data_IF_408379457144
#
_entry.id   IF_408379457144
#
_cell.length_a   1.000
_cell.length_b   1.000
_cell.length_c   1.000
_cell.angle_alpha   90.00
_cell.angle_beta   90.00
_cell.angle_gamma   90.00
#
_symmetry.space_group_name_H-M   'P 1'
#
loop_
_entity.id
_entity.type
_entity.pdbx_description
1 polymer ?
#
# COMPACT_ATOMS: atom_id res chain seq x y z
N UNK A 1 17.17 33.02 -38.76
CA UNK A 1 18.41 32.10 -38.85
C UNK A 1 18.41 30.76 -39.85
N UNK A 2 19.87 30.29 -40.33
CA UNK A 2 19.46 29.48 -41.08
C UNK A 2 19.21 28.21 -40.42
N UNK A 3 19.10 28.25 -39.28
CA UNK A 3 18.18 26.83 -38.35
C UNK A 3 17.26 26.82 -38.94
N UNK A 4 16.21 28.27 -38.83
CA UNK A 4 14.41 28.13 -39.46
C UNK A 4 14.55 27.35 -40.46
N UNK A 5 15.37 27.59 -41.81
CA UNK A 5 14.85 27.40 -43.05
C UNK A 5 15.43 25.58 -42.81
N UNK A 6 16.13 25.70 -42.55
CA UNK A 6 16.59 24.02 -42.13
C UNK A 6 15.08 23.59 -41.42
N UNK A 7 14.58 23.83 -40.07
CA UNK A 7 13.61 23.37 -39.80
C UNK A 7 12.02 23.18 -40.88
N UNK A 8 11.80 24.69 -41.33
CA UNK A 8 10.52 24.56 -42.78
C UNK A 8 11.17 23.37 -43.52
N UNK A 9 12.40 23.27 -44.19
CA UNK A 9 12.83 22.03 -44.90
C UNK A 9 12.35 20.58 -44.61
N UNK A 10 12.52 20.53 -43.05
CA UNK A 10 12.92 19.28 -42.30
C UNK A 10 11.26 19.05 -41.99
N UNK A 11 10.29 20.19 -41.66
CA UNK A 11 9.06 20.21 -40.85
C UNK A 11 7.83 19.24 -42.42
N UNK A 12 8.22 20.14 -43.68
CA UNK A 12 7.57 19.58 -45.21
C UNK A 12 7.80 18.41 -45.19
N UNK A 13 8.63 17.91 -44.90
CA UNK A 13 8.81 16.26 -44.92
C UNK A 13 8.05 14.91 -44.36
N UNK A 14 8.12 15.42 -42.90
CA UNK A 14 7.12 14.82 -41.93
C UNK A 14 5.40 14.60 -42.27
N UNK A 15 5.05 13.65 -41.53
CA UNK A 15 3.73 13.24 -42.09
C UNK A 15 3.03 13.82 -40.85
N UNK A 16 1.70 14.88 -40.71
CA UNK A 16 1.03 15.51 -40.10
C UNK A 16 0.63 14.94 -39.06
N UNK A 17 0.48 13.50 -39.18
CA UNK A 17 -0.03 12.39 -37.85
C UNK A 17 1.22 12.45 -37.81
N UNK A 18 2.31 12.40 -37.76
CA UNK A 18 3.70 12.25 -36.50
C UNK A 18 3.75 13.73 -36.18
N UNK A 19 3.79 14.81 -36.85
CA UNK A 19 3.70 16.10 -35.84
C UNK A 19 2.36 16.17 -34.64
N UNK A 20 1.59 15.55 -35.09
CA UNK A 20 0.35 15.76 -34.09
C UNK A 20 0.67 14.82 -32.49
N UNK A 21 1.49 13.45 -33.55
CA UNK A 21 1.57 12.63 -32.11
C UNK A 21 2.84 12.76 -31.36
N UNK A 22 3.41 13.65 -31.62
CA UNK A 22 5.11 14.18 -31.15
C UNK A 22 4.16 15.19 -29.99
N UNK A 23 2.95 16.39 -30.54
CA UNK A 23 2.80 17.01 -29.71
C UNK A 23 1.93 16.87 -28.74
N UNK A 24 1.27 15.90 -28.78
CA UNK A 24 0.60 14.97 -27.88
C UNK A 24 1.11 14.40 -26.69
N UNK A 25 2.34 13.55 -27.14
CA UNK A 25 3.32 13.03 -26.31
C UNK A 25 4.39 13.97 -25.11
N UNK A 26 4.50 15.44 -26.22
CA UNK A 26 4.75 16.84 -25.06
C UNK A 26 4.15 16.94 -24.13
N UNK A 27 2.42 17.11 -24.33
CA UNK A 27 1.47 17.65 -23.63
C UNK A 27 1.22 16.37 -22.51
N UNK A 28 1.66 15.19 -22.80
CA UNK A 28 1.11 14.19 -21.95
C UNK A 28 2.75 14.06 -20.80
N UNK A 29 3.57 14.53 -21.37
CA UNK A 29 5.01 14.39 -20.51
C UNK A 29 4.90 15.99 -19.56
N UNK A 30 4.01 16.93 -20.21
CA UNK A 30 3.80 18.23 -19.18
C UNK A 30 3.00 18.23 -18.10
N UNK A 31 1.62 17.00 -18.77
CA UNK A 31 0.92 16.91 -17.81
C UNK A 31 1.67 16.17 -16.60
N UNK A 32 2.11 14.79 -16.82
CA UNK A 32 3.06 13.95 -15.99
C UNK A 32 3.55 14.66 -15.08
N UNK A 33 4.43 15.59 -15.70
CA UNK A 33 5.32 16.60 -14.94
C UNK A 33 4.62 17.51 -13.77
N UNK A 34 3.01 17.97 -14.57
CA UNK A 34 2.37 18.59 -13.38
C UNK A 34 1.63 17.53 -11.90
N UNK A 35 1.22 16.45 -12.65
CA UNK A 35 0.75 15.27 -11.87
C UNK A 35 1.92 14.93 -10.27
N UNK A 36 3.06 14.82 -11.07
CA UNK A 36 4.19 14.44 -10.29
C UNK A 36 4.47 15.84 -8.93
N UNK A 37 4.44 16.70 -9.53
CA UNK A 37 4.49 17.80 -9.02
C UNK A 37 3.18 18.06 -7.87
N UNK A 38 2.03 17.89 -8.37
CA UNK A 38 0.59 17.82 -7.85
C UNK A 38 0.17 16.35 -6.82
N UNK A 39 1.19 15.42 -7.19
CA UNK A 39 1.30 14.69 -5.91
C UNK A 39 2.43 14.73 -5.08
N UNK A 40 2.97 15.90 -5.63
CA UNK A 40 4.02 16.00 -4.20
C UNK A 40 3.74 17.08 -3.17
N UNK A 41 2.37 17.65 -3.65
CA UNK A 41 1.77 18.76 -2.63
C UNK A 41 0.48 17.61 -2.35
N UNK A 42 -0.11 16.86 -2.65
CA UNK A 42 -1.08 15.99 -2.01
C UNK A 42 -0.22 15.06 -0.92
N UNK A 43 0.94 14.91 -1.20
CA UNK A 43 2.09 14.15 0.65
C UNK A 43 1.45 14.80 1.32
N UNK A 44 0.87 14.75 2.65
CA UNK A 44 0.86 15.65 3.38
C UNK A 44 1.91 15.69 4.59
N UNK A 45 1.74 17.00 4.63
CA UNK A 45 3.46 17.34 5.58
C UNK A 45 5.04 16.99 5.04
N UNK A 46 5.13 16.88 3.85
CA UNK A 46 6.10 16.69 3.35
C UNK A 46 7.46 18.02 3.89
N UNK A 47 6.91 18.82 3.72
CA UNK A 47 7.88 20.36 3.39
C UNK A 47 7.92 20.54 4.94
N UNK A 48 7.03 20.37 5.76
CA UNK A 48 7.58 20.49 7.69
C UNK A 48 8.39 18.94 7.89
N UNK A 49 8.23 17.88 7.55
CA UNK A 49 9.53 16.78 7.67
C UNK A 49 10.77 17.00 7.11
N UNK A 50 11.18 17.38 5.87
CA UNK A 50 12.39 18.23 5.70
C UNK A 50 12.34 19.41 5.86
N UNK A 51 11.97 20.01 6.80
CA UNK A 51 12.20 21.04 7.56
C UNK A 51 13.11 20.93 8.88
N UNK A 52 12.50 19.53 9.33
CA UNK A 52 13.05 19.14 10.66
C UNK A 52 13.78 18.38 10.67
N UNK A 53 14.04 17.77 9.47
CA UNK A 53 15.30 16.86 9.13
C UNK A 53 16.70 17.70 8.67
N UNK A 54 16.44 18.97 8.46
CA UNK A 54 17.47 19.64 8.08
C UNK A 54 17.93 20.39 9.39
N UNK A 55 17.51 20.43 10.42
CA UNK A 55 17.34 21.21 11.88
C UNK A 55 17.81 19.92 12.30
N UNK A 56 17.50 18.60 12.84
CA UNK A 56 17.31 17.98 13.20
C UNK A 56 18.28 16.42 12.61
N UNK A 57 18.37 16.81 11.67
CA UNK A 57 18.77 15.59 10.89
C UNK A 57 18.31 14.31 10.55
N UNK A 58 18.49 12.97 9.92
CA UNK A 58 17.92 12.04 9.62
C UNK A 58 17.16 11.14 10.34
N UNK A 59 17.83 11.06 11.75
CA UNK A 59 17.17 9.81 12.64
C UNK A 59 15.73 10.63 13.19
N UNK A 60 15.81 11.97 13.40
CA UNK A 60 14.52 12.72 13.96
C UNK A 60 13.19 12.08 12.87
N UNK A 61 13.57 13.10 11.83
CA UNK A 61 13.07 12.55 10.19
C UNK A 61 12.66 11.47 9.86
N UNK A 62 12.56 10.22 10.34
CA UNK A 62 12.45 9.04 9.86
C UNK A 62 11.08 8.82 10.93
N UNK A 63 10.89 9.02 12.45
CA UNK A 63 9.93 8.83 13.08
C UNK A 63 9.14 9.47 12.63
N UNK A 64 8.96 10.89 11.75
CA UNK A 64 7.83 11.54 10.85
C UNK A 64 7.16 10.60 9.92
N UNK A 65 8.15 10.39 9.07
CA UNK A 65 8.31 9.82 7.75
C UNK A 65 7.63 8.34 8.46
N UNK A 66 7.90 7.76 9.19
CA UNK A 66 7.69 6.24 9.70
C UNK A 66 5.77 6.92 10.32
N UNK A 67 5.40 7.69 11.09
CA UNK A 67 4.36 7.99 11.76
C UNK A 67 3.57 9.09 10.38
N UNK A 68 3.78 9.01 9.09
CA UNK A 68 2.73 9.29 8.11
C UNK A 68 2.03 7.99 7.62
N UNK A 69 3.12 7.25 7.34
CA UNK A 69 3.06 6.06 6.68
C UNK A 69 1.98 5.34 7.62
N UNK A 70 1.71 5.03 8.92
CA UNK A 70 1.05 4.57 9.54
C UNK A 70 0.09 5.04 9.68
N UNK A 71 -0.24 6.70 9.38
CA UNK A 71 -1.29 7.41 9.01
C UNK A 71 -2.21 7.14 8.10
N UNK A 72 -1.29 6.74 6.78
CA UNK A 72 -2.25 6.39 5.41
C UNK A 72 -2.74 4.87 5.88
N UNK A 73 -1.87 3.80 6.70
CA UNK A 73 -2.55 2.93 6.49
C UNK A 73 -3.68 2.64 7.53
N UNK A 74 -3.73 3.53 8.50
CA UNK A 74 -5.10 3.54 9.60
C UNK A 74 -6.11 4.62 8.36
N UNK A 75 -5.78 5.20 7.51
CA UNK A 75 -7.14 6.23 7.28
C UNK A 75 -7.73 4.84 5.64
N UNK A 76 -6.75 3.52 5.51
CA UNK A 76 -6.97 3.20 4.18
C UNK A 76 -8.44 2.13 5.07
N UNK A 77 -7.82 1.83 6.31
CA UNK A 77 -8.19 0.64 7.48
C UNK A 77 -9.67 1.24 7.81
N UNK A 78 -9.78 2.79 8.14
CA UNK A 78 -10.89 3.30 8.56
C UNK A 78 -11.84 3.79 7.67
N UNK A 79 -10.93 3.09 5.96
CA UNK A 79 -12.40 3.98 4.61
C UNK A 79 -13.16 2.26 4.39
N UNK A 80 -12.03 1.32 4.67
CA UNK A 80 -12.34 0.13 4.41
C UNK A 80 -13.68 -0.30 5.32
N UNK A 81 -13.24 -0.46 6.76
CA UNK A 81 -14.41 -0.61 8.09
C UNK A 81 -15.36 0.90 7.33
N UNK A 82 -15.81 1.93 7.15
CA UNK A 82 -16.88 3.05 6.51
C UNK A 82 -17.48 2.19 5.40
N UNK A 83 -16.97 2.08 4.26
CA UNK A 83 -17.18 1.34 3.30
C UNK A 83 -17.83 0.40 3.41
N UNK A 84 -17.53 -0.74 4.31
CA UNK A 84 -17.99 -2.32 4.48
C UNK A 84 -19.02 -1.94 5.84
N UNK A 85 -18.63 -1.85 6.51
CA UNK A 85 -19.28 -2.23 8.16
C UNK A 85 -20.45 -0.79 8.38
N UNK A 86 -19.97 0.57 7.94
CA UNK A 86 -20.71 2.06 8.45
C UNK A 86 -21.59 2.29 7.31
N UNK A 87 -21.23 2.30 6.06
CA UNK A 87 -22.40 2.45 5.21
C UNK A 87 -23.13 1.50 4.82
N UNK A 88 -23.34 0.48 4.73
CA UNK A 88 -24.44 -0.02 4.77
C UNK A 88 -25.26 -0.39 5.88
N UNK A 89 -24.82 0.14 6.59
CA UNK A 89 -25.82 -0.09 7.82
C UNK A 89 -26.22 1.22 7.78
N UNK A 90 -25.78 2.63 7.72
CA UNK A 90 -26.64 3.80 8.23
C UNK A 90 -27.19 4.14 6.71
N UNK A 91 -26.99 3.41 5.40
CA UNK A 91 -28.30 3.56 4.64
C UNK A 91 -29.21 2.85 4.52
N UNK A 92 -29.28 1.65 5.13
CA UNK A 92 -29.95 0.98 5.32
C UNK A 92 -31.42 1.14 6.69
N UNK A 93 -30.90 2.36 7.94
CA UNK A 93 -31.94 2.96 8.56
C UNK A 93 -32.09 3.93 7.85
N UNK A 94 -31.02 4.89 7.09
CA UNK A 94 -32.16 6.07 6.44
C UNK A 94 -33.03 5.61 5.48
N UNK A 95 -33.36 4.82 4.75
CA UNK A 95 -34.19 4.13 4.05
C UNK A 95 -35.31 3.31 4.56
N UNK A 96 -35.27 2.60 5.61
CA UNK A 96 -36.26 3.05 6.47
C UNK A 96 -36.86 4.01 7.04
N UNK A 97 -35.88 4.75 7.31
CA UNK A 97 -36.77 6.44 7.08
C UNK A 97 -37.38 6.91 6.65
N UNK A 98 -36.77 6.55 5.21
CA UNK A 98 -37.83 7.49 4.36
C UNK A 98 -39.09 6.61 4.33
N UNK A 99 -39.22 5.27 3.85
CA UNK A 99 -40.49 4.63 3.97
C UNK A 99 -41.40 4.33 5.09
N UNK A 100 -41.16 4.60 6.14
CA UNK A 100 -42.36 4.80 7.09
C UNK A 100 -42.78 6.22 7.44
N UNK A 101 -42.46 7.16 6.67
CA UNK A 101 -43.07 9.05 6.29
C UNK A 101 -44.54 7.89 5.43
N UNK A 102 -44.32 7.16 4.67
CA UNK A 102 -45.26 6.86 3.49
C UNK A 102 -46.81 5.96 4.20
N UNK A 103 -45.87 4.88 5.50
CA UNK A 103 -47.10 3.92 5.72
C UNK A 103 -47.16 3.85 6.91
N UNK A 104 -48.86 4.26 7.36
CA UNK A 104 -49.33 4.37 7.96
C UNK A 104 -49.28 3.71 9.77
N UNK A 105 -48.66 4.46 10.54
CA UNK A 105 -48.60 4.23 12.02
C UNK A 105 -48.50 3.44 12.89
N UNK A 106 -48.76 2.12 13.08
CA UNK A 106 -49.11 1.14 13.84
C UNK A 106 -48.36 -0.14 14.31
N UNK A 107 -47.69 -0.67 13.01
CA UNK A 107 -46.78 -1.87 13.50
C UNK A 107 -45.42 -2.27 13.51
N UNK A 108 -44.74 -1.12 13.43
CA UNK A 108 -43.22 -1.46 13.05
C UNK A 108 -42.24 -0.39 14.17
N UNK A 109 -42.91 0.08 15.42
CA UNK A 109 -42.69 1.24 16.13
C UNK A 109 -40.71 0.47 16.63
N UNK A 110 -41.06 -1.02 17.23
CA UNK A 110 -39.78 -1.35 18.08
C UNK A 110 -38.93 -1.50 17.18
N UNK A 111 -39.00 -1.36 15.57
CA UNK A 111 -37.05 -1.26 14.87
C UNK A 111 -36.59 -0.24 15.33
N UNK A 112 -37.10 0.87 14.74
CA UNK A 112 -36.73 2.32 14.85
C UNK A 112 -36.49 3.07 16.48
N UNK A 113 -36.84 2.25 17.78
CA UNK A 113 -36.90 2.62 19.10
C UNK A 113 -35.60 1.97 19.26
N UNK A 114 -34.61 1.03 19.01
CA UNK A 114 -33.79 0.54 19.64
C UNK A 114 -32.47 1.17 19.30
N UNK A 115 -32.77 2.00 18.15
CA UNK A 115 -31.27 2.95 18.09
C UNK A 115 -31.71 4.45 18.12
N UNK A 116 -32.46 4.65 18.66
CA UNK A 116 -32.58 6.44 19.30
C UNK A 116 -33.07 6.34 21.28
N UNK A 117 -32.19 7.36 21.13
CA UNK A 117 -32.10 7.99 22.80
C UNK A 117 -33.26 7.32 23.58
N UNK A 118 -33.99 7.05 24.22
CA UNK A 118 -35.19 7.49 24.72
C UNK A 118 -35.62 8.77 25.57
N UNK A 119 -36.91 9.47 25.21
CA UNK A 119 -37.18 10.78 25.41
C UNK A 119 -37.12 10.97 26.75
N UNK A 120 -36.55 10.46 28.05
CA UNK A 120 -36.48 10.61 29.19
C UNK A 120 -35.12 10.64 29.42
N UNK A 121 -34.35 10.12 28.80
CA UNK A 121 -32.53 10.02 29.38
C UNK A 121 -31.96 10.95 27.88
N UNK A 122 -32.52 11.52 26.91
CA UNK A 122 -32.02 12.58 26.54
C UNK A 122 -31.26 13.99 26.89
N UNK A 123 -32.21 14.18 28.38
CA UNK A 123 -32.11 15.48 28.75
C UNK A 123 -30.66 15.10 29.85
N UNK A 124 -30.38 13.85 29.93
CA UNK A 124 -29.07 13.56 30.33
C UNK A 124 -27.97 12.99 29.56
N UNK A 125 -28.20 12.79 28.23
CA UNK A 125 -27.04 12.27 27.47
C UNK A 125 -26.13 13.49 27.00
N UNK A 126 -26.12 14.90 27.10
CA UNK A 126 -25.47 15.96 26.90
C UNK A 126 -24.05 16.32 28.03
N UNK A 127 -24.73 15.88 28.95
CA UNK A 127 -23.69 15.95 30.15
C UNK A 127 -22.39 15.53 30.13
N UNK A 128 -21.27 16.12 30.35
CA UNK A 128 -20.27 15.58 30.32
C UNK A 128 -19.53 14.40 30.86
N UNK A 129 -20.31 14.37 32.17
CA UNK A 129 -19.69 12.86 32.48
C UNK A 129 -20.36 11.58 31.57
N UNK A 130 -21.57 11.94 31.60
CA UNK A 130 -21.99 10.86 30.65
C UNK A 130 -21.28 10.21 29.19
N UNK A 131 -20.81 11.43 28.25
CA UNK A 131 -20.44 11.57 27.04
C UNK A 131 -18.90 10.66 27.43
N UNK A 132 -17.98 11.29 28.54
CA UNK A 132 -16.85 10.38 28.99
C UNK A 132 -16.59 8.96 29.47
N UNK A 133 -18.16 9.29 29.77
CA UNK A 133 -18.46 7.49 29.91
C UNK A 133 -19.11 6.60 28.40
N UNK A 134 -18.67 7.43 27.54
CA UNK A 134 -19.15 6.78 25.94
C UNK A 134 -20.73 5.92 26.33
N UNK A 135 -21.75 7.08 26.98
CA UNK A 135 -23.08 7.16 27.26
C UNK A 135 -23.50 7.81 26.26
N UNK A 136 -24.97 7.82 25.99
CA UNK A 136 -25.89 8.98 25.67
C UNK A 136 -25.91 9.14 24.35
N UNK A 137 -25.21 10.04 24.08
CA UNK A 137 -25.46 10.18 21.94
C UNK A 137 -24.29 9.39 21.50
N UNK A 138 -23.09 8.91 22.20
CA UNK A 138 -22.35 8.10 21.84
C UNK A 138 -22.52 6.58 21.67
N UNK A 139 -23.39 6.12 22.54
CA UNK A 139 -23.78 4.61 22.79
C UNK A 139 -24.71 4.09 21.36
N UNK A 140 -25.39 5.39 21.06
CA UNK A 140 -26.55 4.96 19.58
C UNK A 140 -25.76 5.57 18.02
N UNK A 141 -24.69 6.00 18.23
CA UNK A 141 -23.61 6.79 17.48
C UNK A 141 -23.09 5.41 16.68
N UNK A 142 -22.93 5.21 15.05
CA UNK A 142 -22.25 4.41 14.29
C UNK A 142 -20.87 3.77 14.31
N UNK A 143 -20.47 4.84 15.33
CA UNK A 143 -18.55 4.67 16.03
C UNK A 143 -19.42 3.22 17.09
N UNK A 144 -19.86 3.07 17.67
CA UNK A 144 -20.12 1.81 18.96
C UNK A 144 -20.99 1.06 18.24
N UNK A 145 -20.27 -0.57 18.70
CA UNK A 145 -20.80 -1.64 18.26
C UNK A 145 -22.45 -1.90 18.28
N UNK A 146 -22.34 -1.41 20.00
CA UNK A 146 -24.37 -1.51 20.28
C UNK A 146 -25.38 -0.99 18.93
N UNK A 147 -24.88 -0.13 17.99
CA UNK A 147 -25.62 0.42 17.23
C UNK A 147 -25.94 -0.27 16.08
N UNK A 148 -25.04 -1.35 15.61
CA UNK A 148 -25.12 -2.71 14.86
C UNK A 148 -25.79 -3.89 15.04
N UNK A 149 -26.81 -3.96 14.45
CA UNK A 149 -27.69 -5.55 14.58
C UNK A 149 -27.36 -6.46 13.64
N UNK A 150 -28.07 -7.77 14.29
CA UNK A 150 -27.59 -9.28 13.74
C UNK A 150 -28.87 -9.50 12.78
N UNK A 151 -29.30 -8.42 12.25
CA UNK A 151 -30.14 -8.77 11.09
C UNK A 151 -29.64 -8.67 9.63
N UNK A 152 -30.20 -9.91 8.85
CA UNK A 152 -30.08 -10.57 8.03
C UNK A 152 -30.14 -9.61 6.20
N UNK A 153 -31.24 -8.59 6.59
CA UNK A 153 -31.49 -8.06 5.45
C UNK A 153 -31.08 -6.55 5.43
N UNK A 154 -30.62 -5.82 4.64
CA UNK A 154 -30.45 -4.21 4.38
C UNK A 154 -31.30 -3.32 3.97
N UNK A 155 -31.95 -4.51 3.05
CA UNK A 155 -33.73 -3.77 2.12
C UNK A 155 -34.15 -4.81 1.55
N UNK A 156 -35.55 -4.95 1.39
CA UNK A 156 -36.13 -5.77 1.40
C UNK A 156 -35.91 -6.54 -0.06
N UNK A 157 -34.74 -6.33 -0.93
CA UNK A 157 -34.30 -7.06 -1.64
C UNK A 157 -32.75 -7.45 -1.68
N UNK A 158 -31.74 -6.78 -0.36
CA UNK A 158 -30.50 -7.68 -0.80
C UNK A 158 -30.04 -7.55 0.83
N UNK A 159 -30.00 -9.03 0.94
CA UNK A 159 -29.47 -10.00 1.87
C UNK A 159 -28.32 -9.28 1.95
N UNK A 160 -27.75 -9.11 3.38
CA UNK A 160 -26.74 -8.79 3.55
C UNK A 160 -25.92 -9.01 5.29
N UNK A 161 -25.48 -9.95 5.36
CA UNK A 161 -25.31 -10.78 6.92
C UNK A 161 -23.76 -9.62 7.13
N UNK A 162 -24.66 -8.59 7.99
CA UNK A 162 -23.56 -7.47 8.93
C UNK A 162 -22.74 -8.25 9.94
N UNK A 163 -23.20 -9.71 10.46
CA UNK A 163 -22.16 -10.18 11.29
C UNK A 163 -20.94 -10.99 10.65
N UNK A 164 -21.77 -11.42 9.54
CA UNK A 164 -20.27 -12.13 8.37
C UNK A 164 -19.61 -11.12 7.92
N UNK A 165 -19.97 -9.68 7.50
CA UNK A 165 -19.61 -8.69 6.89
C UNK A 165 -18.07 -8.33 8.47
N UNK A 166 -18.93 -8.01 9.46
CA UNK A 166 -17.87 -7.49 10.89
C UNK A 166 -16.36 -8.96 10.38
N UNK A 167 -16.87 -9.55 10.60
CA UNK A 167 -15.69 -10.96 10.61
C UNK A 167 -14.81 -10.85 10.07
N UNK A 168 -15.64 -11.01 8.13
CA UNK A 168 -14.39 -10.95 6.98
C UNK A 168 -13.55 -9.35 7.09
N UNK A 169 -14.35 -8.46 7.60
CA UNK A 169 -13.42 -6.97 7.55
C UNK A 169 -12.65 -7.05 8.34
N UNK A 170 -13.04 -7.66 9.90
CA UNK A 170 -11.99 -7.79 10.75
C UNK A 170 -10.75 -8.49 10.06
N UNK A 171 -10.98 -9.96 9.62
CA UNK A 171 -10.14 -10.35 9.43
C UNK A 171 -9.08 -10.02 8.51
N UNK A 172 -9.78 -8.93 7.28
CA UNK A 172 -8.99 -8.39 6.35
C UNK A 172 -8.20 -7.38 6.58
N UNK A 173 -8.94 -6.28 7.72
CA UNK A 173 -7.92 -4.94 7.90
C UNK A 173 -6.38 -5.55 9.10
N UNK A 174 -7.35 -6.87 9.93
CA UNK A 174 -5.66 -7.42 10.62
C UNK A 174 -5.11 -7.87 9.22
N UNK A 175 -5.33 -8.67 8.22
CA UNK A 175 -4.16 -9.31 6.85
C UNK A 175 -3.41 -8.01 6.42
N UNK A 176 -4.31 -6.75 5.64
CA UNK A 176 -3.65 -5.60 5.43
C UNK A 176 -2.57 -4.99 6.10
N UNK A 177 -3.07 -4.98 7.22
CA UNK A 177 -2.43 -4.04 8.70
C UNK A 177 -0.80 -4.83 8.52
N UNK A 178 -1.22 -6.54 8.69
CA UNK A 178 0.30 -7.31 9.23
C UNK A 178 0.80 -7.45 8.11
N UNK A 179 0.66 -7.58 6.80
CA UNK A 179 1.61 -6.93 5.58
C UNK A 179 1.92 -6.28 5.10
N UNK A 180 1.10 -5.11 5.64
CA UNK A 180 1.58 -3.68 5.04
C UNK A 180 2.67 -2.90 6.13
N UNK A 181 2.98 -3.76 7.16
CA UNK A 181 3.56 -3.52 8.12
C UNK A 181 5.19 -4.34 8.11
N UNK A 182 4.99 -5.48 7.53
CA UNK A 182 5.60 -6.85 7.32
C UNK A 182 6.64 -6.52 5.63
N UNK A 183 6.37 -5.85 4.97
CA UNK A 183 6.58 -5.30 3.75
C UNK A 183 7.46 -4.16 4.02
N UNK A 184 6.95 -3.10 5.05
CA UNK A 184 7.73 -1.97 5.29
C UNK A 184 8.80 -2.39 5.85
N UNK A 185 8.88 -3.29 6.89
CA UNK A 185 10.23 -4.01 7.31
C UNK A 185 11.01 -4.45 6.93
N UNK A 186 10.74 -5.57 5.67
CA UNK A 186 11.77 -6.28 5.34
C UNK A 186 12.04 -4.83 4.05
N UNK A 187 11.52 -4.18 3.83
CA UNK A 187 11.76 -2.80 3.19
C UNK A 187 13.12 -2.32 3.53
N UNK A 188 12.53 -1.40 5.27
CA UNK A 188 13.47 -1.04 5.67
C UNK A 188 14.66 -1.51 6.19
N UNK A 189 14.51 -3.24 6.30
CA UNK A 189 15.36 -3.99 6.74
C UNK A 189 16.51 -4.47 5.45
N UNK A 190 15.91 -4.19 4.77
CA UNK A 190 16.50 -4.19 3.28
C UNK A 190 17.83 -2.71 3.01
N UNK A 191 16.89 -1.53 3.19
CA UNK A 191 17.25 -0.76 2.95
C UNK A 191 18.39 -0.31 4.15
N UNK A 192 18.64 -0.87 5.12
CA UNK A 192 19.42 -0.35 6.35
C UNK A 192 20.53 -1.42 6.07
N UNK A 193 20.25 -2.53 5.20
CA UNK A 193 21.75 -3.65 4.70
C UNK A 193 22.22 -2.91 4.38
N UNK A 194 21.26 -1.84 2.55
CA UNK A 194 22.32 -1.10 1.71
C UNK A 194 22.59 -0.09 2.47
N UNK A 195 22.51 0.74 3.43
CA UNK A 195 22.72 1.99 4.05
C UNK A 195 24.17 1.45 4.63
N UNK A 196 24.55 0.12 5.45
CA UNK A 196 25.89 -0.18 5.63
C UNK A 196 26.95 -0.48 4.13
N UNK A 197 26.09 -0.26 3.03
CA UNK A 197 26.37 -0.85 1.58
C UNK A 197 26.71 0.37 0.90
N UNK A 198 26.54 1.30 1.47
CA UNK A 198 27.66 2.45 0.68
C UNK A 198 29.13 2.03 -0.17
N UNK A 199 30.08 1.58 0.89
CA UNK A 199 31.00 0.63 0.38
C UNK A 199 30.85 -0.64 -0.06
N UNK A 200 29.51 -1.39 0.04
CA UNK A 200 29.45 -2.72 -0.48
C UNK A 200 28.67 -2.87 -2.01
N UNK A 201 27.92 -1.36 -2.22
CA UNK A 201 27.49 -0.86 -3.39
C UNK A 201 28.54 -0.56 -4.98
N UNK A 202 29.67 -0.11 -4.01
CA UNK A 202 30.72 0.14 -4.84
C UNK A 202 32.06 -0.90 -4.52
N UNK A 203 31.42 -2.13 -4.27
CA UNK A 203 33.26 -2.92 -3.79
C UNK A 203 33.59 -3.03 -5.35
N UNK A 204 33.49 -3.17 -6.47
CA UNK A 204 34.14 -3.60 -7.59
C UNK A 204 35.23 -1.98 -7.74
N UNK A 205 34.30 -0.81 -7.45
CA UNK A 205 34.96 0.57 -7.94
C UNK A 205 35.95 0.64 -6.44
N UNK A 206 35.92 0.41 -5.01
CA UNK A 206 36.64 0.46 -4.25
C UNK A 206 38.07 -0.70 -4.25
N UNK A 207 37.68 -1.87 -4.97
CA UNK A 207 38.38 -2.83 -5.34
C UNK A 207 39.57 -2.51 -6.53
N UNK A 208 38.93 -1.31 -7.22
CA UNK A 208 40.04 -0.80 -8.40
C UNK A 208 40.38 0.55 -8.10
N UNK A 209 39.90 1.27 -7.55
CA UNK A 209 40.25 2.28 -6.84
C UNK A 209 41.22 2.35 -6.14
N UNK A 210 41.55 1.63 -4.72
CA UNK A 210 42.15 0.94 -3.85
C UNK A 210 43.61 -0.01 -4.29
N UNK A 211 43.14 -0.27 -5.55
CA UNK A 211 44.55 -1.82 -6.14
C UNK A 211 45.16 -0.54 -7.05
N UNK A 212 45.35 0.30 -7.57
CA UNK A 212 46.03 1.33 -8.04
C UNK A 212 47.19 1.49 -6.95
N UNK A 213 48.41 1.02 -7.60
CA UNK A 213 49.87 1.79 -6.94
C UNK A 213 50.86 2.49 -8.23
N UNK A 214 50.84 3.72 -7.96
CA UNK A 214 51.67 4.42 -8.67
C UNK A 214 53.15 4.72 -8.09
N UNK A 215 53.63 3.70 -7.37
CA UNK A 215 54.95 3.73 -6.45
C UNK A 215 55.89 2.72 -7.53
N UNK A 216 55.09 1.69 -8.48
CA UNK A 216 55.84 0.61 -8.98
C UNK A 216 56.39 1.35 -10.65
N UNK A 217 57.68 0.98 -10.14
CA UNK A 217 58.90 1.54 -11.81
C UNK A 217 59.14 0.49 -12.57
N UNK A 218 58.91 -0.73 -12.48
CA UNK A 218 59.28 -1.87 -12.92
C UNK A 218 58.28 -2.81 -13.85
N UNK A 219 58.27 -2.63 -14.87
CA UNK A 219 57.90 -3.63 -15.81
C UNK A 219 57.01 -4.74 -15.61
N UNK A 220 57.87 -5.70 -15.21
CA UNK A 220 57.54 -6.92 -14.75
C UNK A 220 56.71 -6.83 -13.64
N UNK A 221 56.87 -6.17 -12.75
CA UNK A 221 56.01 -6.12 -11.28
C UNK A 221 54.73 -5.17 -11.99
N UNK A 222 54.78 -4.63 -12.45
CA UNK A 222 53.09 -3.53 -13.46
C UNK A 222 52.54 -4.58 -13.77
N UNK A 223 53.17 -5.27 -14.69
CA UNK A 223 52.24 -6.64 -14.95
C UNK A 223 52.10 -7.69 -14.08
N UNK A 224 52.52 -8.34 -13.52
CA UNK A 224 52.16 -8.74 -11.80
C UNK A 224 50.90 -8.09 -11.21
N UNK A 225 51.17 -7.29 -11.25
CA UNK A 225 50.23 -6.34 -10.30
C UNK A 225 48.47 -6.09 -10.80
N UNK A 226 49.06 -5.46 -11.92
CA UNK A 226 47.45 -5.91 -12.98
C UNK A 226 46.74 -7.17 -13.07
N UNK A 227 47.74 -8.12 -13.60
CA UNK A 227 47.44 -9.58 -13.42
C UNK A 227 46.53 -10.00 -11.58
N UNK A 228 47.39 -9.80 -10.83
CA UNK A 228 46.09 -9.91 -9.41
C UNK A 228 45.07 -9.05 -9.17
N UNK A 229 45.15 -7.80 -9.77
CA UNK A 229 43.72 -6.97 -9.46
C UNK A 229 42.72 -7.85 -10.30
N UNK A 230 43.22 -8.36 -12.32
CA UNK A 230 42.24 -8.86 -12.74
C UNK A 230 41.88 -10.02 -12.02
N UNK A 231 42.15 -10.79 -11.30
CA UNK A 231 41.78 -11.93 -10.64
C UNK A 231 41.25 -11.70 -9.41
N UNK A 232 41.49 -10.90 -8.63
CA UNK A 232 40.89 -10.37 -7.71
C UNK A 232 39.09 -9.89 -8.03
N UNK A 233 39.00 -9.58 -8.95
CA UNK A 233 37.50 -8.95 -9.66
C UNK A 233 37.50 -10.20 -10.37
N UNK A 234 37.52 -10.69 -11.16
CA UNK A 234 37.16 -12.01 -11.56
C UNK A 234 36.43 -12.98 -10.72
N UNK A 235 37.19 -13.15 -9.28
CA UNK A 235 36.76 -13.74 -8.23
C UNK A 235 35.74 -13.29 -8.04
N UNK A 236 35.04 -12.38 -7.57
CA UNK A 236 34.58 -10.55 -7.12
C UNK A 236 32.89 -11.17 -8.09
N UNK A 237 33.69 -11.36 -8.81
CA UNK A 237 32.34 -10.72 -10.40
C UNK A 237 31.64 -12.31 -9.97
N UNK A 238 32.50 -13.34 -10.02
CA UNK A 238 32.16 -15.03 -9.71
C UNK A 238 31.72 -15.25 -8.64
N UNK A 239 31.88 -14.89 -7.41
CA UNK A 239 31.08 -14.77 -6.19
C UNK A 239 29.93 -14.54 -6.23
N UNK A 240 29.58 -13.50 -6.91
CA UNK A 240 28.15 -12.70 -6.90
C UNK A 240 27.38 -13.04 -7.84
N UNK A 241 27.48 -13.90 -9.00
CA UNK A 241 27.21 -14.77 -10.00
C UNK A 241 26.95 -16.13 -9.32
N UNK A 242 27.53 -16.55 -8.27
CA UNK A 242 27.15 -17.81 -7.55
C UNK A 242 25.87 -17.88 -6.39
N UNK A 243 26.22 -16.59 -5.96
CA UNK A 243 25.36 -16.04 -4.93
C UNK A 243 23.77 -15.95 -5.27
N UNK A 244 23.87 -14.98 -6.66
CA UNK A 244 22.51 -15.08 -7.84
C UNK A 244 21.88 -16.07 -8.02
N UNK A 245 22.98 -16.97 -8.29
CA UNK A 245 22.19 -18.45 -8.78
C UNK A 245 21.75 -19.11 -8.02
N UNK A 246 22.19 -19.36 -6.79
CA UNK A 246 22.12 -20.20 -5.76
C UNK A 246 20.48 -20.30 -4.87
N UNK A 247 20.16 -18.43 -4.81
CA UNK A 247 18.93 -17.69 -4.56
C UNK A 247 17.95 -18.16 -5.44
N UNK A 248 18.00 -17.72 -6.81
CA UNK A 248 16.77 -17.78 -7.68
C UNK A 248 17.06 -19.83 -8.08
N UNK A 249 18.04 -20.10 -7.62
CA UNK A 249 17.54 -21.82 -7.62
C UNK A 249 16.86 -22.38 -6.11
N UNK A 250 16.67 -21.54 -5.18
CA UNK A 250 15.94 -21.74 -4.07
C UNK A 250 14.28 -21.11 -3.98
N UNK A 251 14.48 -19.92 -5.06
CA UNK A 251 13.38 -19.43 -5.02
C UNK A 251 12.15 -19.98 -6.14
N UNK A 252 12.81 -20.45 -7.10
CA UNK A 252 12.32 -21.71 -8.05
C UNK A 252 11.52 -22.78 -7.52
N UNK A 253 12.41 -23.86 -6.30
CA UNK A 253 12.72 -25.06 -5.67
C UNK A 253 10.99 -24.07 -4.95
N UNK A 254 11.04 -23.42 -4.51
CA UNK A 254 10.36 -23.34 -3.08
C UNK A 254 8.89 -22.74 -4.27
N UNK A 255 8.60 -22.09 -5.15
CA UNK A 255 7.83 -21.93 -5.88
C UNK A 255 6.88 -23.28 -6.80
N UNK A 256 8.27 -24.06 -7.07
CA UNK A 256 7.48 -25.50 -7.45
C UNK A 256 6.88 -26.61 -6.56
N UNK A 257 7.37 -26.37 -4.90
CA UNK A 257 7.02 -26.78 -4.07
C UNK A 257 5.35 -26.16 -3.85
N UNK A 258 5.13 -24.87 -3.55
CA UNK A 258 4.03 -24.08 -3.34
C UNK A 258 3.10 -25.22 -4.71
N UNK A 259 3.46 -24.46 -5.80
CA UNK A 259 2.47 -24.97 -6.96
C UNK A 259 1.98 -26.40 -6.97
N UNK A 260 2.89 -27.58 -6.09
CA UNK A 260 2.48 -28.64 -6.36
C UNK A 260 1.40 -28.74 -5.00
N UNK A 261 1.94 -27.99 -3.52
CA UNK A 261 0.77 -28.37 -2.69
C UNK A 261 -0.59 -27.53 -3.40
N UNK A 262 -0.38 -26.76 -4.31
CA UNK A 262 -1.52 -25.76 -4.60
C UNK A 262 -2.46 -27.24 -5.52
N UNK A 263 -1.81 -27.75 -6.33
CA UNK A 263 -2.46 -28.98 -7.42
C UNK A 263 -3.15 -29.69 -6.29
N UNK A 264 -2.45 -30.56 -5.08
CA UNK A 264 -2.66 -31.26 -4.14
C UNK A 264 -3.84 -31.24 -3.40
N UNK A 265 -3.85 -29.63 -3.00
CA UNK A 265 -5.18 -29.27 -2.37
C UNK A 265 -6.57 -28.88 -3.10
N UNK A 266 -6.03 -28.69 -4.63
CA UNK A 266 -7.44 -28.70 -5.27
C UNK A 266 -8.21 -30.22 -5.55
N UNK A 267 -7.05 -31.14 -5.51
CA UNK A 267 -7.16 -32.48 -6.22
C UNK A 267 -8.21 -32.93 -5.02
N UNK A 268 -8.08 -32.70 -3.29
CA UNK A 268 -8.25 -33.18 -2.39
C UNK A 268 -9.37 -32.87 -2.30
N UNK A 269 -10.17 -31.21 -2.60
CA UNK A 269 -10.60 -30.68 -2.96
C UNK A 269 -12.25 -30.92 -3.57
N UNK A 270 -11.46 -31.51 -5.02
CA UNK A 270 -12.48 -32.33 -5.95
C UNK A 270 -12.73 -33.54 -5.27
N UNK A 271 -12.46 -34.32 -5.04
CA UNK A 271 -12.40 -35.36 -4.19
C UNK A 271 -13.45 -35.46 -3.31
N UNK A 272 -13.76 -34.42 -2.11
CA UNK A 272 -14.28 -34.24 -1.39
C UNK A 272 -15.72 -33.83 -1.75
N UNK A 273 -15.58 -32.95 -2.37
CA UNK A 273 -16.77 -32.25 -3.21
C UNK A 273 -17.60 -33.63 -3.51
N UNK A 274 -16.87 -34.71 -4.33
CA UNK A 274 -17.45 -35.76 -5.03
C UNK A 274 -18.55 -36.68 -3.95
N UNK A 275 -17.50 -36.98 -2.71
CA UNK A 275 -17.71 -37.58 -1.61
C UNK A 275 -19.28 -37.04 -1.12
N UNK A 276 -19.19 -35.38 -0.85
CA UNK A 276 -20.36 -35.35 -0.56
C UNK A 276 -21.49 -34.83 -1.20
N UNK A 277 -21.07 -35.18 -2.88
CA UNK A 277 -22.58 -35.47 -3.59
C UNK A 277 -22.96 -36.68 -4.23
N UNK A 278 -22.63 -37.39 -3.79
CA UNK A 278 -22.78 -38.87 -3.58
C UNK A 278 -23.60 -39.31 -2.50
N UNK A 279 -23.79 -38.90 -1.24
CA UNK A 279 -23.90 -39.60 0.07
C UNK A 279 -25.09 -38.44 -0.20
#
# INVERSE_FOLDING_TARGET
SIAQKYLEQQESKVPKSHLYMEELNKRLAVVRRYLYNFRTYLIPWEGKIKRIESHFGSVVSSYFTFLRWIVFVNLIISLLVIAFIVFPEVSNNFSHLSHWADRNRTRNRTVISEKIIPDNQTKHADRFGVVMQFDGHLKYSPIFYGFYSNRDYLTDKFKYALPLAYFLVTIAVFSISFFAILRKMAQNARLSKLSGSKAEQYIFNWKVFTGWDFTIGNNDTASNTVMAIVIKLRESIAEKRAAGEHNTKWSKRFLRLLANAMVISMLVFSIFAIWTAVQ
#
